data_IF_558998605922
#
_entry.id   IF_558998605922
#
_cell.length_a   1.000
_cell.length_b   1.000
_cell.length_c   1.000
_cell.angle_alpha   90.00
_cell.angle_beta   90.00
_cell.angle_gamma   90.00
#
_symmetry.space_group_name_H-M   'P 1'
#
loop_
_entity.id
_entity.type
_entity.pdbx_description
1 polymer ?
#
# COMPACT_ATOMS: atom_id res chain seq x y z
N UNK A 1 8.87 31.57 -14.05
CA UNK A 1 7.49 31.39 -12.70
C UNK A 1 7.76 31.37 -11.80
N UNK A 2 7.74 32.21 -10.67
CA UNK A 2 8.14 31.61 -9.15
C UNK A 2 7.70 30.65 -8.56
N UNK A 3 8.35 29.80 -7.89
CA UNK A 3 7.53 28.51 -7.15
C UNK A 3 7.24 29.09 -6.06
N UNK A 4 5.89 28.33 -5.77
CA UNK A 4 5.09 28.74 -4.54
C UNK A 4 5.85 27.63 -3.60
N UNK A 5 6.53 27.98 -2.74
CA UNK A 5 6.60 27.35 -1.39
C UNK A 5 6.09 27.87 -0.28
N UNK A 6 5.95 26.89 0.25
CA UNK A 6 5.26 26.38 1.47
C UNK A 6 5.93 27.07 2.38
N UNK A 7 5.55 27.74 3.57
CA UNK A 7 6.22 28.19 4.66
C UNK A 7 5.13 28.19 6.07
N UNK A 8 6.93 27.97 6.85
CA UNK A 8 6.39 28.01 8.76
C UNK A 8 5.34 28.89 8.83
N UNK A 9 4.24 28.31 9.38
CA UNK A 9 3.37 29.74 10.36
C UNK A 9 3.90 30.40 11.34
N UNK A 10 5.03 29.87 11.97
CA UNK A 10 6.26 30.41 12.75
C UNK A 10 7.11 31.48 12.73
N UNK A 11 8.16 30.71 12.43
CA UNK A 11 9.29 31.46 11.18
C UNK A 11 9.16 32.18 10.12
N UNK A 12 8.52 31.47 9.33
CA UNK A 12 8.41 32.29 7.95
C UNK A 12 9.50 31.69 7.16
N UNK A 13 10.07 31.00 7.70
CA UNK A 13 10.89 29.68 6.51
C UNK A 13 10.36 28.68 5.87
N UNK A 14 11.15 28.64 4.47
CA UNK A 14 10.71 27.27 3.74
C UNK A 14 10.30 26.04 4.69
N UNK A 15 9.18 25.07 4.61
CA UNK A 15 9.04 24.13 5.63
C UNK A 15 10.11 23.09 5.19
N UNK A 16 10.88 22.79 6.23
CA UNK A 16 11.72 21.65 6.36
C UNK A 16 12.29 21.00 7.45
N UNK A 17 12.72 19.56 7.11
CA UNK A 17 12.55 18.95 8.54
C UNK A 17 11.79 18.11 9.16
N UNK A 18 11.56 17.90 10.70
CA UNK A 18 10.22 17.72 11.14
C UNK A 18 9.18 18.86 11.54
N UNK A 19 7.73 18.20 11.24
CA UNK A 19 6.77 19.02 10.57
C UNK A 19 5.59 18.84 11.65
N UNK A 20 4.83 19.68 12.11
CA UNK A 20 3.77 19.46 12.94
C UNK A 20 2.70 20.63 12.58
N UNK A 21 1.21 19.69 12.48
CA UNK A 21 0.36 20.87 11.91
C UNK A 21 -0.38 20.76 13.39
N UNK A 22 -0.90 22.07 14.13
CA UNK A 22 -1.57 22.68 14.93
C UNK A 22 -3.30 22.33 14.41
N UNK A 23 -4.07 22.84 15.92
CA UNK A 23 -5.47 22.33 15.92
C UNK A 23 -6.27 23.31 14.30
N UNK A 24 -5.59 24.22 14.49
CA UNK A 24 -6.04 25.07 13.16
C UNK A 24 -5.67 24.77 11.55
N UNK A 25 -4.61 24.00 11.45
CA UNK A 25 -4.37 22.91 10.11
C UNK A 25 -3.71 24.04 9.43
N UNK A 26 -2.69 25.05 10.34
CA UNK A 26 -1.15 25.22 10.01
C UNK A 26 -0.10 24.60 10.45
N UNK A 27 1.07 24.54 9.26
CA UNK A 27 2.05 23.84 9.45
C UNK A 27 2.98 24.80 10.20
N UNK A 28 3.94 24.06 11.39
CA UNK A 28 5.26 24.68 11.53
C UNK A 28 6.18 23.81 11.63
N UNK A 29 7.71 24.36 11.47
CA UNK A 29 8.59 23.51 12.25
C UNK A 29 7.99 22.89 13.65
N UNK A 30 8.49 21.38 14.18
CA UNK A 30 8.25 20.88 15.52
C UNK A 30 8.92 22.34 16.61
N UNK A 31 9.79 22.62 16.37
CA UNK A 31 10.41 23.67 17.45
C UNK A 31 9.69 24.98 17.41
N UNK A 32 9.61 25.37 16.42
CA UNK A 32 8.39 26.70 15.98
C UNK A 32 7.40 26.82 16.69
N UNK A 33 6.47 25.67 16.85
CA UNK A 33 5.07 25.06 17.46
C UNK A 33 5.69 25.25 18.86
N UNK A 34 6.48 24.52 19.46
CA UNK A 34 7.01 25.09 20.82
C UNK A 34 7.28 26.06 21.55
N UNK A 35 7.87 27.36 20.40
CA UNK A 35 7.89 28.48 20.86
C UNK A 35 6.79 29.38 21.01
N UNK A 36 5.73 28.96 19.80
CA UNK A 36 4.83 29.82 19.89
C UNK A 36 3.74 30.10 20.51
N UNK A 37 2.84 30.97 21.27
CA UNK A 37 1.64 30.92 22.00
C UNK A 37 0.81 30.69 20.95
N UNK A 38 0.74 31.78 19.93
CA UNK A 38 -0.56 31.56 19.03
C UNK A 38 -0.12 31.94 17.55
N UNK A 39 -0.86 31.32 16.77
CA UNK A 39 -0.78 31.10 15.43
C UNK A 39 -0.53 32.13 14.66
N UNK A 40 0.75 32.28 13.78
CA UNK A 40 0.86 33.85 12.83
C UNK A 40 0.51 34.02 11.52
N UNK A 41 -0.80 33.41 11.52
CA UNK A 41 -1.69 33.15 10.42
C UNK A 41 -3.50 33.39 10.93
N UNK A 42 -4.12 32.97 11.82
CA UNK A 42 -5.05 33.37 12.34
C UNK A 42 -5.27 33.75 13.85
N UNK A 43 -4.11 33.82 14.29
CA UNK A 43 -3.81 34.18 15.97
C UNK A 43 -4.81 33.54 16.76
N UNK A 44 -5.31 32.97 16.52
CA UNK A 44 -6.19 31.52 17.41
C UNK A 44 -4.46 31.19 18.40
N UNK A 45 -5.44 30.95 20.03
CA UNK A 45 -4.20 30.04 21.01
C UNK A 45 -3.84 28.39 20.74
N UNK A 46 -2.63 28.60 20.37
CA UNK A 46 -2.02 26.79 20.47
C UNK A 46 -2.06 26.15 21.48
N UNK A 47 -2.74 24.72 20.96
CA UNK A 47 -2.90 23.18 21.70
C UNK A 47 -2.02 22.80 21.46
N UNK A 48 -0.79 22.56 22.42
CA UNK A 48 0.04 21.51 22.00
C UNK A 48 -0.29 20.37 22.04
N UNK A 49 -1.37 19.85 23.24
CA UNK A 49 -1.34 18.33 22.64
C UNK A 49 -2.45 17.44 21.53
N UNK A 50 -2.81 18.94 20.79
CA UNK A 50 -3.60 18.37 19.66
C UNK A 50 -3.01 18.59 18.53
N UNK A 51 -1.35 18.85 18.84
CA UNK A 51 -0.48 19.05 17.88
C UNK A 51 -0.26 17.50 16.89
N UNK A 52 -0.84 16.90 15.69
CA UNK A 52 -0.23 16.17 14.46
C UNK A 52 1.35 16.23 14.03
N UNK A 53 1.88 15.29 14.41
CA UNK A 53 3.22 14.87 13.93
C UNK A 53 3.11 14.61 12.50
N UNK A 54 3.57 15.30 11.60
CA UNK A 54 3.57 14.89 10.12
C UNK A 54 4.78 14.10 9.92
N UNK A 55 4.90 13.48 10.11
CA UNK A 55 6.23 12.06 10.02
C UNK A 55 5.72 11.94 8.27
N UNK A 56 7.27 11.72 7.97
CA UNK A 56 7.55 11.31 6.41
C UNK A 56 7.05 12.23 5.64
N UNK A 57 6.86 13.86 5.96
CA UNK A 57 6.83 15.27 4.62
C UNK A 57 7.95 16.03 4.88
N UNK A 58 9.16 15.36 4.12
CA UNK A 58 9.97 16.19 4.09
C UNK A 58 10.22 16.86 2.56
N UNK A 59 9.93 18.32 2.56
CA UNK A 59 9.35 19.12 1.14
C UNK A 59 10.91 19.14 0.50
N UNK A 60 12.10 18.22 1.50
CA UNK A 60 13.81 19.41 1.05
C UNK A 60 14.15 18.26 -0.66
N UNK A 61 13.42 17.39 -0.82
CA UNK A 61 14.42 16.51 -1.70
C UNK A 61 13.53 16.26 -2.73
N UNK A 62 13.66 17.80 -4.01
CA UNK A 62 12.74 17.93 -5.22
C UNK A 62 12.91 17.31 -5.90
N UNK A 63 12.93 15.74 -6.43
CA UNK A 63 12.09 15.38 -7.74
C UNK A 63 11.44 14.44 -7.77
N UNK A 64 11.01 13.59 -6.85
CA UNK A 64 9.88 12.54 -6.15
C UNK A 64 8.58 12.97 -5.98
N UNK A 65 8.23 14.01 -6.05
CA UNK A 65 7.17 14.86 -5.28
C UNK A 65 5.64 15.00 -6.60
N UNK A 66 6.30 15.31 -7.65
CA UNK A 66 4.92 15.29 -8.46
C UNK A 66 4.23 14.13 -8.78
N UNK A 67 4.63 13.05 -8.45
CA UNK A 67 4.05 11.77 -8.78
C UNK A 67 3.15 11.97 -7.19
N UNK A 68 3.61 11.75 -6.08
CA UNK A 68 2.53 11.70 -5.30
C UNK A 68 1.62 12.52 -4.73
N UNK A 69 2.37 14.09 -5.20
CA UNK A 69 0.82 14.88 -5.15
C UNK A 69 -0.20 14.41 -6.37
N UNK A 70 -0.22 14.35 -7.48
CA UNK A 70 -0.80 13.55 -8.41
C UNK A 70 -1.59 12.28 -7.80
N UNK A 71 -0.78 11.50 -7.56
CA UNK A 71 -1.64 10.37 -6.74
C UNK A 71 -2.53 10.72 -5.52
N UNK A 72 -2.44 11.53 -4.63
CA UNK A 72 -3.22 12.32 -3.31
C UNK A 72 -4.09 13.30 -4.17
N UNK A 73 -3.85 14.15 -5.25
CA UNK A 73 -5.16 14.83 -6.41
C UNK A 73 -6.41 13.55 -7.07
N UNK A 74 -5.44 12.91 -7.32
CA UNK A 74 -6.61 11.98 -7.94
C UNK A 74 -7.53 11.05 -6.63
N UNK A 75 -6.71 10.95 -5.80
CA UNK A 75 -7.55 9.90 -4.48
C UNK A 75 -8.25 11.22 -3.81
N UNK A 76 -8.01 12.46 -3.97
CA UNK A 76 -8.85 13.40 -3.04
C UNK A 76 -10.07 13.79 -3.96
N UNK A 77 -10.52 13.74 -5.56
CA UNK A 77 -10.97 13.57 -6.57
C UNK A 77 -11.87 12.38 -6.66
N UNK A 78 -11.25 11.36 -6.19
CA UNK A 78 -12.42 10.14 -6.59
C UNK A 78 -12.77 10.18 -5.17
N UNK A 79 -12.65 11.01 -4.15
CA UNK A 79 -13.29 11.05 -2.86
C UNK A 79 -14.53 11.46 -3.11
N UNK A 80 -14.01 13.18 -3.58
CA UNK A 80 -15.15 14.05 -4.37
C UNK A 80 -16.27 13.31 -4.88
N UNK A 81 -15.35 12.90 -6.18
CA UNK A 81 -16.88 12.06 -6.90
C UNK A 81 -17.37 11.02 -6.34
N UNK A 82 -17.09 10.21 -5.09
CA UNK A 82 -17.76 9.43 -4.04
C UNK A 82 -18.52 9.59 -3.05
N UNK A 83 -19.10 11.02 -3.73
CA UNK A 83 -20.36 11.29 -2.99
C UNK A 83 -21.09 10.86 -2.84
N UNK A 84 -20.95 9.16 -3.47
CA UNK A 84 -22.29 8.41 -3.18
C UNK A 84 -22.79 8.25 -1.87
N UNK A 85 -23.61 9.14 -1.26
CA UNK A 85 -24.78 9.43 -0.27
C UNK A 85 -24.25 8.15 1.06
N UNK A 86 -23.07 8.87 1.36
CA UNK A 86 -23.20 7.79 3.11
C UNK A 86 -24.04 9.02 3.73
N UNK A 87 -25.48 8.43 4.32
CA UNK A 87 -26.27 9.52 4.97
C UNK A 87 -25.57 9.83 5.76
N UNK A 88 -25.92 11.55 6.23
CA UNK A 88 -24.86 12.25 6.77
C UNK A 88 -25.64 11.72 8.14
N UNK A 89 -24.65 11.46 9.24
CA UNK A 89 -25.26 11.33 10.35
C UNK A 89 -25.97 11.84 11.18
N UNK A 90 -25.95 13.57 10.56
CA UNK A 90 -26.94 14.81 10.81
C UNK A 90 -28.36 14.28 10.33
N UNK A 91 -28.90 13.20 9.75
CA UNK A 91 -30.24 12.82 9.58
C UNK A 91 -30.57 11.56 10.33
N UNK A 92 -29.33 11.43 11.53
CA UNK A 92 -30.08 10.40 12.39
C UNK A 92 -30.20 11.62 13.76
N UNK A 93 -30.88 12.93 13.45
CA UNK A 93 -31.81 13.24 14.38
C UNK A 93 -32.89 11.96 14.80
N UNK A 94 -32.68 11.52 16.02
CA UNK A 94 -33.14 10.87 16.63
C UNK A 94 -34.73 11.46 17.12
N UNK A 95 -35.33 11.12 15.43
CA UNK A 95 -37.08 10.91 15.65
C UNK A 95 -37.32 9.60 16.49
N UNK A 96 -36.84 9.86 18.11
CA UNK A 96 -37.46 9.06 19.10
C UNK A 96 -39.07 9.07 18.61
N UNK A 97 -39.20 7.80 17.79
CA UNK A 97 -40.74 7.95 17.01
C UNK A 97 -40.94 6.82 17.99
N UNK A 98 -41.88 7.21 19.45
CA UNK A 98 -42.32 6.40 20.79
C UNK A 98 -42.89 5.74 20.35
N UNK A 99 -42.49 4.32 20.47
CA UNK A 99 -43.12 3.38 19.87
C UNK A 99 -44.61 2.73 20.67
N UNK A 100 -45.18 3.16 20.16
CA UNK A 100 -46.75 3.22 20.93
C UNK A 100 -46.31 2.20 21.59
N UNK A 101 -47.06 1.82 22.90
CA UNK A 101 -46.86 1.06 23.60
C UNK A 101 -48.13 0.61 23.42
N UNK A 102 -48.15 -0.58 23.32
CA UNK A 102 -49.47 -1.11 22.40
C UNK A 102 -50.13 -1.33 24.07
N UNK A 103 -51.19 -0.90 24.34
CA UNK A 103 -52.31 -1.35 25.71
C UNK A 103 -52.02 -2.85 25.84
N UNK A 104 -51.44 -3.55 26.62
CA UNK A 104 -51.84 -5.07 27.14
C UNK A 104 -52.98 -5.36 27.71
N UNK A 105 -54.19 -5.10 26.58
CA UNK A 105 -55.40 -4.45 27.24
C UNK A 105 -55.95 -7.00 27.93
N UNK A 106 -56.22 -6.55 29.28
CA UNK A 106 -56.76 -7.58 29.60
C UNK A 106 -57.72 -8.36 29.20
N UNK A 107 -58.18 -9.30 28.70
CA UNK A 107 -58.99 -9.68 27.90
C UNK A 107 -60.19 -10.36 28.70
N UNK A 108 -60.85 -9.11 29.46
CA UNK A 108 -62.09 -9.52 29.89
C UNK A 108 -62.97 -10.45 29.15
N UNK A 109 -63.18 -11.62 30.15
CA UNK A 109 -64.22 -13.10 29.55
C UNK A 109 -65.44 -12.40 28.75
N UNK A 110 -65.74 -12.05 28.21
CA UNK A 110 -67.29 -11.79 27.71
C UNK A 110 -68.41 -13.13 28.05
N UNK A 111 -68.39 -13.07 29.11
CA UNK A 111 -69.53 -14.18 29.61
C UNK A 111 -71.51 -13.67 28.62
N UNK A 112 -71.48 -14.90 27.38
CA UNK A 112 -72.60 -14.82 27.02
C UNK A 112 -73.83 -15.05 27.89
N UNK A 113 -74.43 -14.15 28.15
CA UNK A 113 -75.82 -14.43 29.01
C UNK A 113 -76.90 -14.69 28.03
N UNK A 114 -78.20 -15.77 28.22
CA UNK A 114 -78.71 -15.65 27.21
C UNK A 114 -80.04 -14.83 27.31
N UNK A 115 -80.58 -14.64 26.63
CA UNK A 115 -81.49 -13.45 26.02
C UNK A 115 -83.03 -14.30 27.13
N UNK A 116 -83.52 -13.48 28.11
CA UNK A 116 -84.76 -14.24 29.07
C UNK A 116 -86.09 -12.61 28.87
N UNK A 117 -86.77 -13.71 28.26
CA UNK A 117 -87.91 -12.88 28.22
C UNK A 117 -88.47 -11.51 27.07
N UNK A 118 -89.73 -11.72 26.88
CA UNK A 118 -90.28 -10.67 26.02
C UNK A 118 -90.59 -9.06 27.17
N UNK A 119 -89.70 -8.42 26.52
CA UNK A 119 -90.33 -6.70 26.63
C UNK A 119 -91.72 -6.41 26.48
N UNK A 120 -92.06 -6.21 27.77
CA UNK A 120 -93.72 -6.20 27.47
C UNK A 120 -94.44 -4.06 27.76
N UNK A 121 -93.19 -3.33 28.05
CA UNK A 121 -93.34 -1.89 28.61
C UNK A 121 -92.83 -1.22 27.59
N UNK A 122 -93.11 0.39 27.71
CA UNK A 122 -92.54 1.23 26.19
C UNK A 122 -91.17 1.61 27.02
N UNK A 123 -90.92 1.12 28.73
CA UNK A 123 -89.66 1.69 29.05
C UNK A 123 -88.62 0.68 28.48
N UNK A 124 -88.62 -0.40 27.99
CA UNK A 124 -87.66 -1.68 27.87
C UNK A 124 -87.42 -1.61 26.29
N UNK A 125 -88.46 -0.73 25.36
CA UNK A 125 -87.98 -0.03 23.88
C UNK A 125 -87.19 1.03 24.45
N UNK A 126 -86.96 1.43 24.90
CA UNK A 126 -85.97 2.80 25.61
C UNK A 126 -84.92 2.17 26.18
N UNK A 127 -84.55 1.46 26.81
CA UNK A 127 -83.75 1.02 27.29
C UNK A 127 -82.97 -0.20 25.94
N UNK A 128 -83.23 -0.93 25.13
CA UNK A 128 -82.82 -1.69 24.17
C UNK A 128 -82.14 -0.14 23.02
N UNK A 129 -83.03 0.78 22.83
CA UNK A 129 -82.55 1.68 21.89
C UNK A 129 -81.31 2.65 22.44
N UNK A 130 -80.91 3.02 24.04
CA UNK A 130 -79.99 3.54 24.46
C UNK A 130 -78.85 2.12 24.44
N UNK A 131 -78.69 1.15 24.61
CA UNK A 131 -78.20 0.49 24.84
C UNK A 131 -77.69 -0.32 22.91
N UNK A 132 -78.27 -0.08 22.20
CA UNK A 132 -77.96 -0.05 20.94
C UNK A 132 -76.90 1.19 20.41
N UNK A 133 -77.20 2.72 20.82
CA UNK A 133 -76.45 3.49 20.92
C UNK A 133 -75.18 3.22 21.57
N UNK A 134 -75.39 2.95 22.62
CA UNK A 134 -74.01 2.76 23.16
C UNK A 134 -72.89 1.55 22.51
N UNK A 135 -73.68 0.60 22.21
CA UNK A 135 -72.86 -0.70 21.25
C UNK A 135 -72.33 -0.13 19.95
N UNK A 136 -73.18 0.67 19.16
CA UNK A 136 -72.67 1.64 17.87
C UNK A 136 -71.19 2.57 18.08
N UNK A 137 -71.48 3.18 19.54
CA UNK A 137 -70.35 4.02 19.36
C UNK A 137 -69.14 2.99 19.88
N UNK A 138 -69.42 2.15 21.16
CA UNK A 138 -68.33 1.06 20.97
C UNK A 138 -67.56 0.41 19.57
N UNK A 139 -68.15 0.17 18.70
CA UNK A 139 -68.04 -0.46 17.26
C UNK A 139 -67.54 0.46 16.32
N UNK A 140 -67.89 1.94 17.16
CA UNK A 140 -67.27 2.96 16.28
C UNK A 140 -65.24 2.86 16.43
N UNK A 141 -65.04 3.06 18.11
CA UNK A 141 -64.17 3.70 18.81
C UNK A 141 -63.18 2.19 18.28
N UNK A 142 -64.07 0.96 18.66
CA UNK A 142 -63.45 -0.05 17.89
C UNK A 142 -62.68 -0.15 16.68
N UNK A 143 -63.20 0.00 16.07
CA UNK A 143 -62.90 0.39 14.03
C UNK A 143 -62.22 1.34 14.06
N UNK A 144 -62.12 2.59 14.97
CA UNK A 144 -60.92 3.69 14.75
C UNK A 144 -59.84 3.19 15.46
N UNK A 145 -59.85 2.65 16.29
CA UNK A 145 -58.30 2.03 16.89
C UNK A 145 -58.10 0.89 15.85
N UNK A 146 -58.95 -0.16 15.39
CA UNK A 146 -58.44 -1.39 14.12
C UNK A 146 -57.55 -0.52 13.39
N UNK A 147 -58.53 0.73 12.84
CA UNK A 147 -57.36 1.64 11.93
C UNK A 147 -56.56 2.06 12.08
N UNK A 148 -56.23 2.76 12.92
CA UNK A 148 -55.21 3.40 13.57
C UNK A 148 -53.74 2.20 14.19
N UNK A 149 -54.31 1.20 14.46
CA UNK A 149 -53.22 -0.04 14.60
C UNK A 149 -52.92 -0.36 13.13
N UNK A 150 -54.06 -0.89 12.18
CA UNK A 150 -53.46 -1.03 11.09
C UNK A 150 -52.23 0.08 10.50
N UNK A 151 -52.54 1.04 10.37
CA UNK A 151 -51.81 2.52 9.97
C UNK A 151 -50.40 2.39 10.91
N UNK A 152 -50.32 2.29 11.79
CA UNK A 152 -48.91 2.31 12.52
C UNK A 152 -48.39 0.93 12.06
N UNK A 153 -49.10 -0.28 12.03
CA UNK A 153 -48.54 -1.47 11.14
C UNK A 153 -48.12 -1.23 10.06
N UNK A 154 -48.32 -0.50 9.54
CA UNK A 154 -47.97 -0.43 7.52
C UNK A 154 -46.81 0.22 7.92
N UNK A 155 -47.31 1.50 8.57
CA UNK A 155 -45.58 2.58 9.04
C UNK A 155 -44.71 1.58 9.71
N UNK A 156 -44.78 0.86 10.63
CA UNK A 156 -43.92 0.00 11.16
C UNK A 156 -42.97 -1.26 9.93
N UNK A 157 -43.50 -1.30 8.61
CA UNK A 157 -43.19 -2.19 8.33
C UNK A 157 -42.49 -1.77 7.08
N UNK A 158 -43.10 -0.44 6.70
CA UNK A 158 -41.99 0.31 5.63
C UNK A 158 -41.34 0.57 6.41
N UNK A 159 -40.60 1.20 7.86
CA UNK A 159 -39.46 1.65 8.39
C UNK A 159 -38.79 0.24 8.26
N UNK A 160 -39.06 -0.82 8.47
CA UNK A 160 -38.59 -2.11 8.31
C UNK A 160 -37.63 -2.05 7.43
N UNK A 161 -38.51 -2.46 6.18
CA UNK A 161 -38.14 -2.29 5.28
C UNK A 161 -36.81 -1.29 4.50
N UNK A 162 -36.63 -0.33 4.97
CA UNK A 162 -36.10 0.78 4.90
C UNK A 162 -34.78 0.54 5.85
N UNK A 163 -34.47 0.21 6.76
CA UNK A 163 -33.76 -0.10 7.53
C UNK A 163 -33.25 -1.18 7.03
N UNK A 164 -33.83 -2.37 6.64
CA UNK A 164 -33.49 -3.48 5.74
C UNK A 164 -32.24 -3.54 4.50
N UNK A 165 -33.10 -2.26 3.94
CA UNK A 165 -32.32 -2.08 2.86
C UNK A 165 -30.81 -1.09 2.98
N UNK A 166 -30.67 -0.52 3.62
CA UNK A 166 -29.76 0.67 4.44
C UNK A 166 -28.89 -0.40 4.76
N UNK A 167 -29.08 -1.14 5.80
CA UNK A 167 -28.34 -2.46 6.50
C UNK A 167 -27.61 -3.33 4.81
N UNK A 168 -28.39 -3.92 4.11
CA UNK A 168 -27.70 -4.39 2.92
C UNK A 168 -26.82 -3.51 2.36
N UNK A 169 -27.45 -2.61 2.05
CA UNK A 169 -26.14 -1.25 1.38
C UNK A 169 -24.77 -0.68 2.32
N UNK A 170 -24.48 -1.16 3.25
CA UNK A 170 -23.70 -0.98 4.40
C UNK A 170 -23.10 -2.53 4.47
N UNK A 171 -23.54 -3.31 4.41
CA UNK A 171 -23.13 -5.01 4.21
C UNK A 171 -22.57 -4.82 2.68
N UNK A 172 -22.89 -4.39 1.72
CA UNK A 172 -22.04 -4.73 0.40
C UNK A 172 -21.21 -3.59 0.34
N UNK A 173 -21.06 -2.75 1.08
CA UNK A 173 -19.97 -1.09 0.53
C UNK A 173 -18.61 -1.88 1.61
N UNK A 174 -19.26 -2.93 2.67
CA UNK A 174 -18.32 -3.38 3.70
C UNK A 174 -17.77 -4.88 3.12
N UNK A 175 -18.39 -5.46 2.32
CA UNK A 175 -17.99 -6.34 1.46
C UNK A 175 -16.84 -6.31 0.05
N UNK A 176 -17.38 -4.96 -0.46
CA UNK A 176 -16.22 -4.48 -1.29
C UNK A 176 -14.75 -3.96 -0.68
N UNK A 177 -15.22 -3.16 0.43
CA UNK A 177 -13.75 -2.76 1.09
C UNK A 177 -12.99 -3.62 1.79
N UNK A 178 -13.53 -4.66 2.04
CA UNK A 178 -12.66 -5.93 2.24
C UNK A 178 -12.17 -6.58 1.45
N UNK A 179 -12.48 -6.69 -0.03
CA UNK A 179 -12.24 -7.31 -1.35
C UNK A 179 -11.11 -5.98 -1.89
N UNK A 180 -11.20 -5.05 -1.70
CA UNK A 180 -9.96 -3.81 -2.36
C UNK A 180 -8.99 -4.00 -0.94
N UNK A 181 -9.17 -3.95 0.29
CA UNK A 181 -7.41 -4.61 1.55
C UNK A 181 -7.26 -5.96 0.97
N UNK A 182 -7.83 -6.55 0.37
CA UNK A 182 -7.54 -8.17 -0.09
C UNK A 182 -6.57 -8.00 -0.90
N UNK A 183 -6.79 -6.79 -2.24
CA UNK A 183 -6.25 -6.89 -3.42
C UNK A 183 -5.00 -5.66 -2.98
N UNK A 184 -4.85 -4.76 -2.39
CA UNK A 184 -4.16 -4.07 -2.08
C UNK A 184 -2.85 -4.83 -1.11
N UNK A 185 -3.42 -5.41 -0.23
CA UNK A 185 -2.28 -6.96 0.97
C UNK A 185 -1.75 -7.43 -0.33
N UNK A 186 -2.49 -7.91 -1.62
CA UNK A 186 -1.63 -9.03 -2.35
C UNK A 186 -0.27 -8.05 -3.18
N UNK A 187 -0.80 -6.28 -3.69
CA UNK A 187 -0.07 -5.56 -3.91
C UNK A 187 0.95 -5.28 -3.31
N UNK A 188 0.87 -4.79 -2.11
CA UNK A 188 2.16 -4.44 -1.32
C UNK A 188 2.54 -5.93 -0.96
N UNK A 189 2.60 -7.24 -0.85
CA UNK A 189 3.87 -8.43 -1.21
C UNK A 189 4.04 -8.35 -2.27
N UNK A 190 3.45 -8.35 -3.47
CA UNK A 190 3.94 -8.62 -5.35
C UNK A 190 5.27 -7.45 -4.80
N UNK A 191 5.04 -6.18 -4.06
CA UNK A 191 6.09 -4.71 -4.74
C UNK A 191 7.34 -5.20 -3.51
N UNK A 192 7.27 -5.53 -2.43
CA UNK A 192 8.21 -6.40 -1.91
C UNK A 192 8.92 -7.30 -2.45
N UNK A 193 8.13 -8.24 -3.07
CA UNK A 193 9.32 -9.26 -3.46
C UNK A 193 9.51 -8.44 -4.82
N UNK A 194 8.75 -8.18 -5.34
CA UNK A 194 10.17 -7.22 -7.07
C UNK A 194 10.93 -6.15 -6.55
N UNK A 195 11.10 -5.66 -4.87
CA UNK A 195 12.34 -4.83 -4.25
C UNK A 195 13.28 -5.82 -4.41
N UNK A 196 13.03 -6.98 -3.43
CA UNK A 196 14.15 -7.79 -2.66
C UNK A 196 15.07 -8.71 -4.15
N UNK A 197 14.24 -8.76 -5.28
CA UNK A 197 14.47 -9.16 -6.63
C UNK A 197 15.75 -7.80 -6.96
N UNK A 198 15.28 -6.92 -7.42
CA UNK A 198 16.00 -5.55 -7.81
C UNK A 198 16.88 -5.42 -6.51
N UNK A 199 16.70 -5.93 -5.56
CA UNK A 199 18.20 -5.71 -4.13
C UNK A 199 19.35 -6.87 -4.98
N UNK A 200 18.75 -8.35 -5.11
CA UNK A 200 19.18 -9.01 -5.48
C UNK A 200 20.25 -8.89 -6.86
N UNK A 201 19.20 -8.22 -7.87
CA UNK A 201 19.89 -8.58 -9.45
C UNK A 201 20.98 -7.23 -8.94
N UNK A 202 20.82 -5.88 -8.12
CA UNK A 202 21.79 -4.85 -7.80
C UNK A 202 23.11 -5.62 -7.26
N UNK A 203 22.98 -6.07 -6.13
CA UNK A 203 24.10 -6.63 -5.68
C UNK A 203 25.11 -8.24 -6.53
N UNK A 204 24.31 -8.67 -7.25
CA UNK A 204 25.26 -9.45 -8.48
C UNK A 204 25.50 -8.20 -9.75
N UNK A 205 25.35 -7.32 -9.84
CA UNK A 205 25.88 -6.31 -10.41
C UNK A 205 27.38 -5.62 -10.18
N UNK A 206 26.88 -5.64 -8.60
CA UNK A 206 27.62 -4.52 -7.58
C UNK A 206 28.75 -5.14 -7.64
N UNK A 207 28.62 -6.37 -7.79
CA UNK A 207 29.47 -7.91 -7.37
C UNK A 207 30.38 -8.29 -8.37
N UNK A 208 30.19 -8.28 -9.57
CA UNK A 208 30.44 -8.02 -10.98
C UNK A 208 31.76 -6.62 -11.24
N UNK A 209 31.18 -5.59 -10.94
CA UNK A 209 31.63 -4.38 -11.17
C UNK A 209 33.01 -4.56 -10.47
N UNK A 210 33.08 -4.56 -9.41
CA UNK A 210 34.09 -4.69 -8.21
C UNK A 210 35.17 -6.14 -8.82
N UNK A 211 34.35 -6.67 -9.13
CA UNK A 211 35.59 -8.00 -9.52
C UNK A 211 35.97 -7.93 -10.81
N UNK A 212 35.89 -6.98 -12.26
CA UNK A 212 36.37 -6.02 -13.33
C UNK A 212 36.89 -5.03 -13.14
N UNK A 213 36.95 -4.44 -12.06
CA UNK A 213 37.44 -3.36 -11.92
C UNK A 213 39.01 -3.76 -11.02
N UNK A 214 38.56 -4.72 -9.88
CA UNK A 214 39.62 -5.26 -9.32
C UNK A 214 40.63 -5.99 -10.40
N UNK A 215 40.20 -6.78 -11.21
CA UNK A 215 40.92 -7.57 -12.15
C UNK A 215 41.98 -6.68 -13.53
N UNK A 216 41.29 -5.11 -13.75
CA UNK A 216 41.74 -4.06 -14.32
C UNK A 216 43.06 -3.60 -13.75
N UNK A 217 42.84 -3.59 -12.73
CA UNK A 217 43.97 -2.63 -11.70
C UNK A 217 44.89 -3.69 -11.34
N UNK A 218 44.56 -4.87 -10.61
CA UNK A 218 45.78 -6.09 -10.89
C UNK A 218 46.52 -5.98 -12.26
N UNK A 219 46.34 -5.77 -13.33
CA UNK A 219 47.08 -5.79 -14.37
C UNK A 219 47.80 -4.61 -14.58
N UNK A 220 47.38 -3.60 -13.68
CA UNK A 220 48.35 -2.39 -13.90
C UNK A 220 48.98 -2.45 -12.86
N UNK A 221 48.72 -2.52 -11.66
CA UNK A 221 50.01 -3.02 -10.40
C UNK A 221 49.17 -3.42 -9.38
N UNK A 222 49.91 -4.48 -8.70
CA UNK A 222 49.06 -5.44 -7.70
C UNK A 222 48.70 -4.93 -6.30
N UNK A 223 49.81 -3.93 -5.96
CA UNK A 223 49.81 -2.59 -4.73
C UNK A 223 48.12 -1.69 -4.78
N UNK A 224 48.13 -1.34 -6.14
CA UNK A 224 46.55 -0.65 -6.23
C UNK A 224 45.28 -1.51 -6.36
N UNK A 225 45.69 -2.37 -6.70
CA UNK A 225 44.12 -3.97 -6.67
C UNK A 225 43.89 -4.27 -5.34
N UNK A 226 44.55 -4.11 -3.76
CA UNK A 226 44.46 -4.14 -2.88
C UNK A 226 43.84 -3.09 -2.35
N UNK A 227 43.89 -1.77 -2.71
CA UNK A 227 43.67 -0.47 -2.06
C UNK A 227 42.12 -0.45 -2.72
N UNK A 228 41.84 -1.02 -3.89
CA UNK A 228 40.54 -0.81 -4.70
C UNK A 228 39.94 -1.98 -3.85
N UNK A 229 40.49 -3.12 -3.89
CA UNK A 229 39.45 -4.02 -2.69
C UNK A 229 39.02 -3.45 -1.81
N UNK A 230 40.17 -3.35 -1.08
CA UNK A 230 39.45 -2.19 0.31
C UNK A 230 38.79 -1.01 0.57
N UNK A 231 38.51 -0.24 -0.46
CA UNK A 231 37.62 0.44 -0.84
C UNK A 231 35.98 -0.29 -0.88
N UNK A 232 36.18 -1.05 -2.31
CA UNK A 232 35.27 -1.77 -1.74
C UNK A 232 34.37 -2.24 -1.24
N UNK A 233 34.87 -3.12 0.02
CA UNK A 233 34.94 -4.18 1.18
C UNK A 233 33.79 -3.64 1.67
N UNK A 234 33.22 -1.76 1.53
CA UNK A 234 32.27 -1.16 2.60
C UNK A 234 30.70 -0.88 1.52
N UNK A 235 31.11 -0.95 0.75
CA UNK A 235 30.29 -1.39 -0.56
C UNK A 235 29.34 -2.35 -1.49
N UNK A 236 29.89 -3.41 -0.48
CA UNK A 236 29.34 -4.79 -1.00
C UNK A 236 28.66 -5.53 0.47
N UNK A 237 27.24 -6.02 0.66
CA UNK A 237 27.43 -6.96 1.35
C UNK A 237 27.84 -8.33 1.65
N UNK A 238 27.93 -8.59 1.21
CA UNK A 238 29.26 -9.90 1.25
C UNK A 238 30.28 -10.03 0.45
N UNK A 239 31.43 -9.71 1.22
CA UNK A 239 32.54 -9.44 1.09
C UNK A 239 33.12 -10.98 0.82
N UNK A 240 32.58 -11.97 1.48
CA UNK A 240 32.94 -13.15 1.45
C UNK A 240 32.98 -13.55 -0.06
N UNK A 241 32.13 -13.63 -0.92
CA UNK A 241 31.73 -13.61 -2.16
C UNK A 241 32.56 -12.77 -3.39
N UNK A 242 32.82 -11.63 -3.06
CA UNK A 242 34.04 -11.26 -4.05
C UNK A 242 35.16 -11.45 -3.55
N UNK A 243 35.95 -12.06 -2.20
CA UNK A 243 36.97 -12.68 -2.38
C UNK A 243 37.33 -14.08 -2.98
N UNK A 244 35.86 -14.51 -3.07
CA UNK A 244 35.92 -16.40 -3.76
C UNK A 244 35.99 -15.94 -5.17
N UNK A 245 35.29 -15.45 -5.81
CA UNK A 245 35.22 -14.55 -7.09
C UNK A 245 36.77 -14.24 -7.35
N UNK A 246 37.74 -13.42 -6.75
CA UNK A 246 38.82 -13.11 -7.19
C UNK A 246 39.57 -14.67 -7.12
N UNK A 247 39.91 -14.84 -6.10
CA UNK A 247 40.04 -16.22 -5.68
C UNK A 247 40.05 -17.52 -7.01
N UNK A 248 38.97 -17.56 -7.60
CA UNK A 248 38.47 -17.86 -9.13
C UNK A 248 39.43 -17.62 -10.16
N UNK A 249 39.24 -16.46 -10.56
CA UNK A 249 39.80 -15.29 -11.34
C UNK A 249 41.28 -15.93 -11.29
N UNK A 250 42.28 -15.56 -10.06
CA UNK A 250 43.34 -16.07 -9.99
C UNK A 250 43.80 -17.19 -10.15
N UNK A 251 42.98 -18.15 -9.89
CA UNK A 251 43.42 -19.88 -10.26
C UNK A 251 42.97 -20.31 -11.97
N UNK A 252 42.22 -18.91 -12.38
CA UNK A 252 42.32 -19.28 -13.83
C UNK A 252 42.90 -19.02 -14.68
N UNK A 253 44.20 -17.39 -13.98
CA UNK A 253 44.66 -17.57 -14.50
C UNK A 253 46.03 -18.41 -14.00
N UNK A 254 46.49 -18.50 -13.12
CA UNK A 254 47.22 -19.19 -13.17
C UNK A 254 47.74 -20.37 -14.08
N UNK A 255 46.35 -21.08 -14.09
CA UNK A 255 46.11 -22.35 -14.82
C UNK A 255 46.18 -21.59 -16.53
N UNK A 256 45.67 -20.99 -16.79
CA UNK A 256 45.99 -20.61 -18.40
C UNK A 256 47.98 -20.05 -18.36
N UNK A 257 48.40 -19.64 -17.57
CA UNK A 257 49.53 -19.68 -17.71
C UNK A 257 50.76 -20.35 -17.77
N UNK A 258 50.31 -21.49 -16.77
CA UNK A 258 50.50 -22.93 -16.57
C UNK A 258 50.25 -23.88 -18.14
N UNK A 259 49.47 -23.80 -19.00
CA UNK A 259 48.78 -24.20 -19.87
C UNK A 259 49.98 -22.88 -21.18
N UNK A 260 50.29 -21.88 -21.36
CA UNK A 260 50.80 -20.81 -22.14
C UNK A 260 52.33 -21.43 -21.94
N UNK A 261 52.79 -21.87 -21.00
CA UNK A 261 54.16 -22.45 -20.41
C UNK A 261 54.81 -23.76 -21.04
N UNK A 262 53.53 -24.97 -21.15
CA UNK A 262 53.77 -26.34 -21.53
C UNK A 262 53.58 -25.84 -23.03
N UNK A 263 52.66 -25.19 -23.64
CA UNK A 263 52.97 -24.38 -25.06
C UNK A 263 54.09 -23.82 -25.83
N UNK A 264 54.95 -22.99 -25.25
CA UNK A 264 55.44 -22.56 -25.16
C UNK A 264 56.97 -23.03 -25.54
N UNK A 265 56.57 -24.43 -24.41
CA UNK A 265 57.96 -25.29 -24.20
C UNK A 265 57.36 -26.29 -25.50
N UNK A 266 56.41 -26.73 -25.69
CA UNK A 266 56.23 -27.46 -26.99
C UNK A 266 56.79 -26.62 -28.50
N UNK A 267 56.61 -25.81 -28.26
CA UNK A 267 56.92 -24.53 -29.32
C UNK A 267 58.32 -24.25 -29.72
N UNK A 268 58.89 -24.71 -28.47
CA UNK A 268 60.38 -24.37 -28.75
C UNK A 268 61.12 -25.37 -28.97
N UNK A 269 60.40 -27.05 -28.45
CA UNK A 269 60.96 -28.32 -28.78
C UNK A 269 60.85 -28.51 -30.41
N UNK A 270 59.90 -27.98 -31.16
CA UNK A 270 59.52 -28.17 -32.37
C UNK A 270 59.94 -27.11 -33.08
N UNK A 271 60.34 -25.91 -32.47
CA UNK A 271 61.77 -25.13 -33.07
C UNK A 271 62.89 -25.90 -33.69
N UNK A 272 63.58 -26.31 -32.53
CA UNK A 272 64.55 -26.75 -31.82
C UNK A 272 64.90 -28.14 -33.65
N UNK A 273 63.61 -28.98 -33.30
CA UNK A 273 63.55 -30.14 -33.88
C UNK A 273 63.40 -29.61 -35.55
N UNK A 274 63.23 -28.83 -35.89
CA UNK A 274 63.06 -28.20 -36.95
C UNK A 274 64.32 -27.35 -38.06
N UNK A 275 65.37 -26.88 -36.76
CA UNK A 275 66.36 -26.26 -36.72
C UNK A 275 67.30 -26.95 -37.45
N UNK A 276 67.06 -28.21 -36.32
CA UNK A 276 68.44 -29.37 -36.76
C UNK A 276 67.74 -30.19 -38.32
N UNK A 277 66.73 -30.40 -38.43
CA UNK A 277 66.45 -30.96 -39.70
C UNK A 277 67.28 -29.44 -40.91
N UNK A 278 66.61 -28.37 -41.22
CA UNK A 278 66.94 -27.38 -41.74
C UNK A 278 68.97 -27.55 -41.95
N UNK A 279 69.58 -27.86 -41.15
CA UNK A 279 70.94 -28.06 -40.62
C UNK A 279 71.35 -29.03 -41.27
N UNK A 280 70.71 -30.52 -41.30
CA UNK A 280 71.25 -31.63 -41.78
C UNK A 280 70.62 -31.33 -43.69
N UNK A 281 69.97 -30.78 -43.74
CA UNK A 281 69.22 -30.49 -45.34
C UNK A 281 70.46 -29.81 -45.74
N UNK A 282 70.55 -28.63 -45.47
CA UNK A 282 72.00 -28.15 -45.77
C UNK A 282 73.03 -28.62 -46.03
N UNK A 283 73.49 -29.48 -44.86
CA UNK A 283 74.72 -30.23 -45.07
C UNK A 283 74.80 -31.60 -46.40
N UNK A 284 73.78 -32.10 -46.67
CA UNK A 284 73.71 -33.28 -47.73
C UNK A 284 73.76 -32.18 -48.89
N UNK A 285 72.41 -31.22 -48.97
CA UNK A 285 72.45 -30.51 -49.97
C UNK A 285 73.99 -29.89 -50.54
N UNK A 286 74.94 -29.55 -49.44
CA UNK A 286 76.42 -29.12 -49.89
C UNK A 286 76.87 -30.27 -50.61
N UNK A 287 77.07 -31.40 -49.47
CA UNK A 287 77.14 -32.86 -50.80
C UNK A 287 77.28 -32.96 -51.54
N UNK A 288 75.84 -32.65 -51.75
CA UNK A 288 75.67 -33.27 -53.30
C UNK A 288 76.27 -32.46 -54.27
N UNK A 289 76.11 -30.93 -54.00
CA UNK A 289 76.81 -29.59 -54.98
C UNK A 289 78.50 -30.53 -55.36
N UNK A 290 79.19 -30.58 -53.93
CA UNK A 290 80.66 -31.02 -54.39
C UNK A 290 80.84 -32.38 -55.15
N UNK A 291 79.85 -33.36 -55.26
CA UNK A 291 79.86 -34.06 -55.75
C UNK A 291 79.52 -33.87 -57.25
N UNK A 292 78.76 -33.16 -57.55
CA UNK A 292 78.30 -32.72 -58.71
C UNK A 292 79.33 -32.01 -59.39
N UNK A 293 79.73 -30.86 -58.84
CA UNK A 293 81.25 -30.33 -58.90
C UNK A 293 82.54 -31.06 -59.41
N UNK A 294 82.76 -32.53 -58.81
CA UNK A 294 83.35 -32.95 -58.70
C UNK A 294 83.62 -34.13 -60.33
N UNK A 295 82.33 -34.28 -60.64
CA UNK A 295 81.52 -34.99 -61.78
C UNK A 295 81.94 -34.19 -63.30
N UNK A 296 81.69 -33.00 -63.36
CA UNK A 296 81.86 -32.24 -64.16
C UNK A 296 83.06 -31.76 -65.05
#
# INVERSE_FOLDING_TARGET
>A
MAELRALCSGCRQTLSGPLVANSCNHVFHRDCLHAASKCGQCSKKICHEKALSLYNLSFADGDGDARVMTAVAELKRKRESREDVVPSEDELEEEELGMPELPVGDVESFQCGTPSTRPTTEDDAVQEAAALVLLRQKLSELRDRAQTAKSGREKAVEYREKQQSRFRAVHHNVEKLEADVAKLKTSIKNTYQQRDKISEDLQKVNLRDVVNEYWEVVRESPAKALDTLTSHVGLVPDVARVLTEVARLRDRERKVADQDLVEASRAEQRYKKARREIEELERTAKALREELDAAG
#
